data_IF_918865456346
#
_entry.id   IF_918865456346
#
_cell.length_a   1.000
_cell.length_b   1.000
_cell.length_c   1.000
_cell.angle_alpha   90.00
_cell.angle_beta   90.00
_cell.angle_gamma   90.00
#
_symmetry.space_group_name_H-M   'P 1'
#
loop_
_entity.id
_entity.type
_entity.pdbx_description
1 polymer ?
#
# COMPACT_ATOMS: atom_id res chain seq x y z
N UNK A 1 -9.97 6.11 51.35
CA UNK A 1 -11.71 6.75 52.09
C UNK A 1 -11.70 8.21 51.69
N UNK A 2 -12.97 8.92 50.81
CA UNK A 2 -13.37 9.68 51.10
C UNK A 2 -14.38 10.35 49.38
N UNK A 3 -15.80 9.94 49.94
CA UNK A 3 -16.93 9.90 48.70
C UNK A 3 -17.42 11.88 49.23
N UNK A 4 -17.74 12.41 47.82
CA UNK A 4 -18.54 12.98 47.92
C UNK A 4 -18.46 14.84 46.71
N UNK A 5 -19.21 14.26 45.40
CA UNK A 5 -20.55 14.35 45.24
C UNK A 5 -21.15 15.82 45.47
N UNK A 6 -22.37 16.19 44.46
CA UNK A 6 -23.00 17.59 44.48
C UNK A 6 -23.10 18.29 43.46
N UNK A 7 -23.55 18.21 42.55
CA UNK A 7 -24.99 18.68 41.71
C UNK A 7 -25.04 20.28 41.63
N UNK A 8 -25.96 21.05 40.59
CA UNK A 8 -26.97 20.67 40.27
C UNK A 8 -27.39 21.79 39.17
N UNK A 9 -28.45 22.08 38.43
CA UNK A 9 -29.23 23.43 38.11
C UNK A 9 -28.85 24.11 37.09
N UNK A 10 -29.12 25.05 35.85
CA UNK A 10 -30.60 24.76 35.38
C UNK A 10 -30.44 25.58 34.26
N UNK A 11 -31.39 24.92 32.97
CA UNK A 11 -32.53 25.09 32.43
C UNK A 11 -32.37 26.54 31.88
N UNK A 12 -32.22 26.92 30.53
CA UNK A 12 -32.71 27.94 29.78
C UNK A 12 -33.92 27.62 28.73
N UNK A 13 -35.44 28.07 28.89
CA UNK A 13 -36.60 27.28 27.65
C UNK A 13 -36.37 28.93 27.41
N UNK A 14 -36.92 29.18 25.96
CA UNK A 14 -37.76 30.43 25.54
C UNK A 14 -37.93 29.92 24.00
N UNK A 15 -38.91 28.91 23.46
CA UNK A 15 -40.54 30.01 22.97
C UNK A 15 -40.51 30.07 21.83
N UNK A 16 -40.89 29.20 21.14
CA UNK A 16 -41.93 29.30 19.70
C UNK A 16 -42.21 30.50 19.50
N UNK A 17 -42.24 30.88 18.20
CA UNK A 17 -43.42 31.65 17.07
C UNK A 17 -43.40 30.84 15.47
N UNK A 18 -44.43 30.41 15.56
CA UNK A 18 -45.52 30.50 14.79
C UNK A 18 -45.20 29.84 12.82
N UNK A 19 -45.98 29.01 12.61
CA UNK A 19 -46.74 28.37 11.68
C UNK A 19 -47.62 29.20 10.92
N UNK A 20 -47.12 29.29 9.45
CA UNK A 20 -48.28 29.72 8.20
C UNK A 20 -48.10 28.17 7.10
N UNK A 21 -49.63 27.99 6.76
CA UNK A 21 -49.24 26.92 5.51
C UNK A 21 -50.43 27.52 4.14
N UNK A 22 -49.34 26.96 3.18
CA UNK A 22 -50.50 27.60 1.84
C UNK A 22 -50.46 25.96 1.34
N UNK A 23 -51.53 25.14 1.22
CA UNK A 23 -51.98 24.42 0.19
C UNK A 23 -52.68 24.97 -0.95
N UNK A 24 -52.72 24.53 -2.35
CA UNK A 24 -52.85 23.47 -3.05
C UNK A 24 -53.25 23.34 -4.46
N UNK A 25 -52.81 22.45 -5.46
CA UNK A 25 -52.90 21.77 -6.55
C UNK A 25 -52.94 22.76 -7.86
N UNK A 26 -52.52 21.90 -8.91
CA UNK A 26 -53.36 20.71 -10.07
C UNK A 26 -52.37 20.58 -10.74
N UNK A 27 -52.38 19.22 -11.32
CA UNK A 27 -51.89 18.38 -12.05
C UNK A 27 -51.95 19.01 -13.90
N UNK A 28 -51.16 18.50 -15.19
CA UNK A 28 -50.89 17.50 -15.68
C UNK A 28 -50.04 17.42 -16.28
N UNK A 29 -49.62 16.03 -16.91
CA UNK A 29 -48.98 15.16 -17.82
C UNK A 29 -48.47 15.44 -19.21
N UNK A 30 -47.60 15.24 -19.54
CA UNK A 30 -47.17 14.46 -20.45
C UNK A 30 -45.71 14.32 -21.06
N UNK A 31 -45.46 13.00 -21.49
CA UNK A 31 -44.45 11.95 -21.51
C UNK A 31 -43.62 12.04 -23.11
N UNK A 32 -42.52 12.23 -23.15
CA UNK A 32 -41.11 11.70 -23.50
C UNK A 32 -39.91 11.76 -23.97
N UNK A 33 -38.63 12.09 -23.73
CA UNK A 33 -37.74 11.72 -24.79
C UNK A 33 -36.60 11.27 -24.21
N UNK A 34 -36.73 9.99 -23.97
CA UNK A 34 -35.34 9.11 -24.32
C UNK A 34 -33.99 9.50 -24.29
N UNK A 35 -33.43 9.47 -22.84
CA UNK A 35 -32.00 9.19 -23.57
C UNK A 35 -31.65 7.99 -22.40
N UNK A 36 -30.84 7.18 -23.20
CA UNK A 36 -30.67 5.55 -22.30
C UNK A 36 -29.53 5.60 -21.21
N UNK A 37 -30.12 4.81 -20.05
CA UNK A 37 -29.90 4.40 -18.98
C UNK A 37 -29.26 3.40 -19.07
N UNK A 38 -28.01 3.16 -19.61
CA UNK A 38 -27.47 1.57 -19.82
C UNK A 38 -25.91 1.90 -19.20
N UNK A 39 -25.90 2.05 -18.09
CA UNK A 39 -24.66 1.63 -16.82
C UNK A 39 -25.35 2.09 -15.68
N UNK A 40 -25.23 0.34 -15.27
CA UNK A 40 -25.30 0.07 -13.94
C UNK A 40 -26.00 -1.50 -13.88
N UNK A 41 -24.74 -2.56 -14.89
CA UNK A 41 -24.65 -3.96 -14.40
C UNK A 41 -22.72 -3.81 -14.15
N UNK A 42 -23.55 -3.91 -12.61
CA UNK A 42 -22.50 -3.57 -11.59
C UNK A 42 -21.93 -5.16 -12.08
N UNK A 43 -20.55 -5.53 -12.67
CA UNK A 43 -19.71 -6.77 -12.37
C UNK A 43 -19.67 -6.92 -11.08
N UNK A 44 -20.18 -8.05 -10.79
CA UNK A 44 -19.73 -9.23 -9.64
C UNK A 44 -18.12 -9.38 -9.75
N UNK A 45 -17.43 -8.56 -9.41
CA UNK A 45 -16.09 -9.10 -9.48
C UNK A 45 -15.88 -9.70 -7.85
N UNK A 46 -15.81 -10.52 -7.93
CA UNK A 46 -15.70 -11.58 -7.52
C UNK A 46 -14.54 -11.70 -6.14
N UNK A 47 -14.98 -11.48 -5.10
CA UNK A 47 -13.97 -11.23 -3.71
C UNK A 47 -12.86 -11.55 -4.26
N UNK A 48 -11.82 -10.74 -4.47
CA UNK A 48 -10.17 -10.59 -4.12
C UNK A 48 -10.18 -10.73 -2.59
N UNK A 49 -9.57 -11.76 -2.32
CA UNK A 49 -9.51 -11.82 -1.15
C UNK A 49 -8.28 -11.52 -1.31
N UNK A 50 -7.93 -10.14 -0.76
CA UNK A 50 -6.48 -9.35 -0.06
C UNK A 50 -6.15 -10.01 0.82
N UNK A 51 -5.13 -10.85 0.52
CA UNK A 51 -4.91 -12.10 1.22
C UNK A 51 -3.80 -11.29 2.26
N UNK A 52 -3.83 -11.01 3.58
CA UNK A 52 -2.86 -10.69 4.34
C UNK A 52 -2.26 -10.92 5.17
N UNK A 53 -1.61 -11.59 4.35
CA UNK A 53 -0.43 -13.31 5.17
C UNK A 53 1.10 -12.20 4.46
N UNK A 54 0.83 -11.18 3.52
CA UNK A 54 2.38 -10.32 2.81
C UNK A 54 2.70 -9.31 3.51
N UNK A 55 4.11 -9.17 3.97
CA UNK A 55 4.38 -7.46 4.45
C UNK A 55 3.54 -6.54 4.05
N UNK A 56 2.57 -6.28 4.72
CA UNK A 56 1.97 -4.99 4.55
C UNK A 56 0.68 -4.76 3.57
N UNK A 57 -0.14 -5.79 3.99
CA UNK A 57 -1.28 -6.21 3.35
C UNK A 57 -2.51 -5.81 4.76
N UNK A 58 -3.27 -4.83 4.75
CA UNK A 58 -4.00 -4.65 5.42
C UNK A 58 -4.98 -5.10 6.43
N UNK A 59 -4.85 -5.94 7.78
CA UNK A 59 -5.98 -6.43 8.42
C UNK A 59 -7.03 -5.80 7.90
N UNK A 60 -8.20 -6.12 7.39
CA UNK A 60 -9.49 -5.51 7.84
C UNK A 60 -9.85 -5.06 5.87
N UNK A 61 -11.06 -4.60 5.60
CA UNK A 61 -10.94 -3.89 3.98
C UNK A 61 -10.73 -2.59 4.14
N UNK A 62 -9.82 -2.21 2.86
CA UNK A 62 -8.95 -1.06 2.01
C UNK A 62 -9.80 0.85 2.91
N UNK A 63 -9.43 1.16 2.86
CA UNK A 63 -9.87 2.69 3.39
C UNK A 63 -10.01 3.21 1.73
N UNK A 64 -10.56 4.19 1.36
CA UNK A 64 -10.25 4.88 0.11
C UNK A 64 -9.24 5.30 -0.37
N UNK A 65 -8.39 6.07 0.28
CA UNK A 65 -6.92 6.40 0.12
C UNK A 65 -6.54 4.77 -0.16
N UNK A 66 -6.09 3.57 0.22
CA UNK A 66 -6.00 2.28 -0.06
C UNK A 66 -5.88 2.29 -1.01
N UNK A 67 -7.18 2.11 -1.34
CA UNK A 67 -7.88 1.55 -2.97
C UNK A 67 -7.89 2.62 -3.74
N UNK A 68 -7.68 3.96 -3.62
CA UNK A 68 -7.10 4.50 -4.86
C UNK A 68 -5.41 4.36 -4.74
N UNK A 69 -4.76 3.70 -3.78
CA UNK A 69 -3.14 3.64 -4.19
C UNK A 69 -3.19 2.06 -4.96
N UNK A 70 -3.98 1.18 -4.77
CA UNK A 70 -4.00 -0.16 -5.22
C UNK A 70 -4.05 -0.04 -6.79
N UNK A 71 -5.15 0.92 -6.96
CA UNK A 71 -5.54 1.38 -8.29
C UNK A 71 -4.48 2.42 -9.51
N UNK A 72 -3.61 2.98 -8.32
CA UNK A 72 -2.85 3.39 -9.32
C UNK A 72 -1.51 2.64 -9.56
N UNK A 73 -1.05 1.67 -9.08
CA UNK A 73 0.04 0.56 -8.91
C UNK A 73 -0.61 -0.29 -9.88
N UNK A 74 -1.69 -0.50 -10.67
CA UNK A 74 -1.99 -1.55 -11.35
C UNK A 74 -1.41 -1.57 -12.30
N UNK A 75 -1.21 -0.46 -13.28
CA UNK A 75 -0.46 -0.46 -14.28
C UNK A 75 1.43 -1.33 -13.84
N UNK A 76 1.96 -0.54 -12.74
CA UNK A 76 2.95 -1.23 -12.96
C UNK A 76 3.04 -2.38 -12.62
N UNK A 77 1.98 -3.16 -11.77
CA UNK A 77 1.80 -4.59 -11.42
C UNK A 77 1.41 -5.48 -12.91
N UNK A 78 0.69 -4.55 -13.68
CA UNK A 78 0.57 -5.75 -15.21
C UNK A 78 2.40 -5.62 -16.17
N UNK A 79 2.67 -4.32 -15.69
CA UNK A 79 3.96 -4.36 -16.20
C UNK A 79 5.57 -5.65 -16.15
N UNK A 80 4.99 -5.56 -14.28
CA UNK A 80 6.20 -5.98 -14.06
C UNK A 80 5.82 -7.71 -13.78
N UNK A 81 4.43 -8.20 -14.24
CA UNK A 81 3.72 -9.20 -14.21
C UNK A 81 4.38 -10.08 -15.87
N UNK A 82 3.83 -8.84 -16.84
CA UNK A 82 4.41 -9.28 -18.13
C UNK A 82 5.86 -9.06 -18.32
N UNK A 83 6.45 -8.85 -17.33
CA UNK A 83 8.19 -9.07 -17.67
C UNK A 83 8.89 -10.20 -16.92
N UNK A 84 8.43 -10.61 -15.95
CA UNK A 84 8.18 -12.07 -15.71
C UNK A 84 8.00 -13.07 -16.17
N UNK A 85 6.62 -12.82 -16.80
CA UNK A 85 6.19 -14.00 -17.65
C UNK A 85 6.55 -13.89 -19.08
N UNK A 86 6.67 -13.11 -19.82
CA UNK A 86 7.13 -13.01 -21.52
C UNK A 86 8.92 -13.64 -21.20
N UNK A 87 9.58 -13.43 -20.70
CA UNK A 87 10.98 -13.74 -20.50
C UNK A 87 11.65 -13.12 -21.55
N UNK A 88 11.17 -12.01 -22.29
CA UNK A 88 12.00 -11.07 -23.14
C UNK A 88 12.14 -10.11 -22.81
N UNK A 89 13.71 -9.80 -22.84
CA UNK A 89 14.18 -9.01 -22.35
C UNK A 89 14.67 -7.41 -23.19
N UNK A 90 13.15 -7.72 -24.47
CA UNK A 90 13.26 -6.54 -25.91
C UNK A 90 12.07 -5.28 -24.69
N UNK A 91 12.35 -3.99 -24.88
CA UNK A 91 11.62 -3.05 -24.41
C UNK A 91 11.99 -2.36 -23.59
N UNK A 92 11.53 -1.50 -23.16
CA UNK A 92 11.83 -0.01 -21.82
C UNK A 92 11.42 -0.84 -20.86
N UNK A 93 12.63 0.00 -20.12
CA UNK A 93 12.48 -0.47 -18.38
C UNK A 93 11.76 -0.12 -17.69
N UNK A 94 11.10 -0.96 -16.22
CA UNK A 94 10.12 -0.66 -15.51
C UNK A 94 9.71 0.71 -14.95
N UNK A 95 9.15 1.91 -14.78
CA UNK A 95 9.21 3.19 -13.84
C UNK A 95 7.66 3.20 -13.32
N UNK A 96 7.61 3.07 -12.06
CA UNK A 96 6.15 3.42 -11.75
C UNK A 96 6.45 4.23 -10.46
N UNK A 97 5.54 5.18 -10.24
CA UNK A 97 5.43 6.09 -9.05
C UNK A 97 4.38 5.02 -8.21
N UNK A 98 5.21 4.86 -7.25
CA UNK A 98 4.42 3.71 -5.94
C UNK A 98 4.70 4.39 -4.77
N UNK A 99 3.12 4.90 -3.98
CA UNK A 99 2.77 5.06 -2.88
C UNK A 99 1.89 4.24 -2.01
N UNK A 100 2.55 3.88 -0.78
CA UNK A 100 1.48 2.90 -0.03
C UNK A 100 1.49 3.30 1.18
N UNK A 101 0.39 3.43 2.02
CA UNK A 101 0.02 3.81 3.39
C UNK A 101 0.26 2.40 3.84
N UNK A 102 0.78 2.61 5.42
CA UNK A 102 0.72 1.43 6.29
C UNK A 102 0.18 2.03 7.30
N UNK A 103 -0.98 1.12 7.85
CA UNK A 103 -1.42 1.11 9.53
C UNK A 103 -0.45 0.83 10.45
N UNK A 104 -0.90 1.51 11.50
CA UNK A 104 -0.16 1.37 12.71
C UNK A 104 0.11 0.07 12.88
N UNK A 105 -1.08 -0.61 12.66
CA UNK A 105 -1.10 -2.27 13.33
C UNK A 105 0.25 -2.87 12.16
N UNK A 106 0.33 -2.95 11.35
CA UNK A 106 1.44 -3.16 10.01
C UNK A 106 2.46 -2.74 10.42
N UNK A 107 2.77 -1.82 10.89
CA UNK A 107 4.26 -0.95 11.49
C UNK A 107 4.32 -1.79 12.42
N UNK A 108 4.08 -1.83 13.98
CA UNK A 108 3.63 -2.50 14.25
C UNK A 108 4.29 -3.96 14.89
N UNK A 109 4.00 -4.97 13.85
CA UNK A 109 3.94 -6.08 13.57
C UNK A 109 5.47 -5.98 12.63
N UNK A 110 5.70 -5.21 11.87
CA UNK A 110 6.93 -5.74 11.11
C UNK A 110 8.13 -4.74 11.78
N UNK A 111 7.73 -4.00 12.83
CA UNK A 111 9.67 -3.40 13.66
C UNK A 111 9.40 -4.16 14.82
N UNK A 112 8.09 -5.06 15.18
CA UNK A 112 8.45 -6.04 16.39
C UNK A 112 9.34 -7.24 15.82
N UNK A 113 9.07 -7.90 14.33
CA UNK A 113 10.40 -8.71 14.04
C UNK A 113 11.94 -8.35 14.41
N UNK A 114 11.85 -7.09 14.71
CA UNK A 114 13.23 -6.50 14.81
C UNK A 114 13.22 -5.97 16.57
N UNK A 115 12.18 -6.26 16.87
CA UNK A 115 12.78 -5.87 18.57
C UNK A 115 12.54 -4.24 18.86
N UNK A 116 12.13 -3.85 17.64
CA UNK A 116 11.70 -2.09 17.94
C UNK A 116 10.60 -1.67 17.72
N UNK A 117 9.96 -1.01 18.99
CA UNK A 117 8.45 -0.48 19.27
C UNK A 117 8.07 0.54 17.80
N UNK A 118 7.38 0.76 17.36
CA UNK A 118 6.59 1.99 16.85
C UNK A 118 5.58 2.99 17.60
N UNK A 119 6.60 3.70 17.82
CA UNK A 119 5.35 4.66 18.86
C UNK A 119 4.40 5.81 17.92
N UNK A 120 4.60 5.90 16.37
CA UNK A 120 3.89 6.79 15.95
C UNK A 120 2.40 6.15 15.09
N UNK A 121 1.70 6.80 14.65
CA UNK A 121 0.50 6.21 13.48
C UNK A 121 1.62 5.65 12.39
N UNK A 122 -0.14 5.35 11.21
CA UNK A 122 0.58 5.34 10.33
C UNK A 122 1.74 5.91 9.48
N UNK A 123 2.36 5.13 8.65
CA UNK A 123 2.90 5.94 7.84
C UNK A 123 2.82 5.73 5.79
N UNK A 124 2.47 7.05 5.85
CA UNK A 124 2.42 7.09 3.92
C UNK A 124 3.65 7.46 3.05
N UNK A 125 4.06 6.16 2.51
CA UNK A 125 5.27 5.82 1.88
C UNK A 125 5.61 6.07 0.18
N UNK A 126 6.17 6.49 -0.87
CA UNK A 126 6.22 6.87 -1.76
C UNK A 126 7.55 6.64 -2.46
N UNK A 127 8.16 6.09 -3.21
CA UNK A 127 8.85 5.86 -3.96
C UNK A 127 8.80 6.20 -5.62
N UNK A 128 9.65 6.29 -6.31
CA UNK A 128 9.91 5.95 -7.78
C UNK A 128 10.65 4.72 -8.31
N UNK A 129 9.88 3.75 -7.69
CA UNK A 129 10.02 2.29 -8.92
C UNK A 129 10.55 2.19 -9.82
N UNK A 130 11.83 1.82 -9.80
CA UNK A 130 12.50 1.08 -11.28
C UNK A 130 13.26 0.06 -11.40
N UNK A 131 12.91 -0.58 -12.19
CA UNK A 131 13.36 -1.81 -12.69
C UNK A 131 14.03 -2.55 -14.00
N UNK A 132 14.67 -2.68 -13.86
CA UNK A 132 15.19 -3.16 -15.66
C UNK A 132 14.77 -4.29 -15.79
N UNK A 133 14.20 -4.78 -17.07
CA UNK A 133 13.76 -5.42 -17.48
C UNK A 133 14.56 -6.44 -17.66
N UNK A 134 15.66 -6.24 -18.36
CA UNK A 134 17.03 -7.57 -18.39
C UNK A 134 17.23 -8.53 -17.17
N UNK A 135 17.00 -7.68 -15.59
CA UNK A 135 17.10 -8.06 -14.21
C UNK A 135 16.01 -8.91 -14.00
N UNK A 136 14.64 -8.58 -14.53
CA UNK A 136 13.48 -9.62 -14.27
C UNK A 136 13.62 -10.91 -15.11
N UNK A 137 14.53 -11.13 -15.88
CA UNK A 137 14.39 -11.76 -17.03
C UNK A 137 15.24 -12.63 -16.76
N UNK A 138 16.51 -12.36 -16.62
CA UNK A 138 17.96 -13.15 -15.79
C UNK A 138 16.87 -13.81 -14.71
N UNK A 139 16.01 -13.09 -14.03
CA UNK A 139 15.81 -13.74 -12.65
C UNK A 139 14.61 -14.89 -13.10
N UNK A 140 14.12 -15.11 -14.34
CA UNK A 140 13.48 -16.17 -14.72
C UNK A 140 13.44 -17.42 -15.92
N UNK A 141 15.28 -17.15 -16.23
CA UNK A 141 15.22 -17.94 -17.44
C UNK A 141 16.86 -18.36 -16.93
N UNK A 142 17.71 -17.91 -15.95
CA UNK A 142 18.81 -18.20 -15.32
C UNK A 142 18.37 -19.60 -14.49
N UNK A 143 18.90 -20.40 -14.24
CA UNK A 143 18.77 -21.61 -13.42
C UNK A 143 19.10 -21.21 -12.04
N UNK A 144 19.89 -20.18 -12.11
CA UNK A 144 20.54 -19.56 -10.57
C UNK A 144 20.90 -17.96 -10.94
N UNK A 145 20.18 -16.64 -10.70
CA UNK A 145 20.65 -15.84 -10.69
C UNK A 145 20.88 -15.17 -9.50
N UNK A 146 21.57 -13.68 -9.32
CA UNK A 146 21.69 -12.66 -8.47
C UNK A 146 21.31 -11.50 -9.28
N UNK A 147 20.28 -10.79 -8.30
CA UNK A 147 20.15 -9.97 -8.65
C UNK A 147 19.67 -8.85 -8.24
N UNK A 148 20.50 -7.63 -8.49
CA UNK A 148 20.87 -6.37 -7.67
C UNK A 148 19.92 -5.08 -8.31
N UNK A 149 18.71 -4.72 -7.93
CA UNK A 149 18.05 -3.79 -7.78
C UNK A 149 18.51 -2.37 -7.72
N UNK A 150 18.58 -1.39 -8.84
CA UNK A 150 19.14 -0.10 -8.37
C UNK A 150 18.51 0.18 -7.06
N UNK A 151 19.52 1.40 -6.79
CA UNK A 151 19.12 2.19 -5.65
C UNK A 151 17.58 2.87 -5.47
N UNK A 152 16.70 2.83 -5.40
CA UNK A 152 15.79 3.50 -4.39
C UNK A 152 15.14 4.40 -3.43
N UNK A 153 15.15 5.31 -3.65
CA UNK A 153 14.67 6.34 -2.58
C UNK A 153 13.11 6.00 -2.13
N UNK A 154 12.94 5.75 -0.53
CA UNK A 154 11.78 6.01 -0.08
C UNK A 154 11.64 7.24 0.33
N UNK A 155 10.02 7.81 0.45
CA UNK A 155 10.00 9.05 1.25
C UNK A 155 8.63 8.98 1.76
N UNK A 156 8.89 8.90 3.11
CA UNK A 156 7.06 8.92 4.25
C UNK A 156 7.43 9.66 4.90
N UNK A 157 6.22 9.90 4.84
CA UNK A 157 5.84 10.96 6.11
C UNK A 157 4.44 10.09 7.35
N UNK A 158 4.69 10.75 8.25
CA UNK A 158 3.81 10.23 9.64
C UNK A 158 3.37 10.81 10.09
N UNK A 159 1.89 11.16 10.65
CA UNK A 159 1.07 12.01 10.95
C UNK A 159 1.32 11.63 12.81
N UNK A 160 1.30 12.91 13.06
CA UNK A 160 1.39 12.96 14.91
C UNK A 160 0.67 14.05 15.21
N UNK A 161 -0.62 13.72 15.68
CA UNK A 161 -1.70 14.34 16.51
C UNK A 161 -0.94 15.85 17.24
N UNK A 162 0.17 15.50 17.80
CA UNK A 162 0.94 16.69 18.59
C UNK A 162 1.77 17.23 17.61
N UNK A 163 2.24 17.27 16.65
CA UNK A 163 3.62 18.03 16.05
C UNK A 163 3.30 17.94 14.32
N UNK A 164 2.00 17.59 13.58
CA UNK A 164 1.67 17.38 12.72
C UNK A 164 2.65 16.06 11.68
N UNK A 165 2.60 16.53 10.53
CA UNK A 165 3.18 15.40 9.22
C UNK A 165 4.80 15.52 9.70
N UNK A 166 5.67 14.38 10.04
CA UNK A 166 6.81 14.54 10.29
C UNK A 166 7.60 13.45 8.92
N UNK A 167 7.94 14.33 8.37
CA UNK A 167 8.81 13.36 6.85
C UNK A 167 10.23 12.86 7.17
N UNK A 168 10.50 11.40 6.96
CA UNK A 168 11.75 10.91 6.45
C UNK A 168 11.98 10.26 5.49
N UNK A 169 13.27 9.57 5.06
CA UNK A 169 13.32 9.19 4.22
C UNK A 169 14.33 7.87 4.00
N UNK A 170 14.74 6.84 3.36
CA UNK A 170 16.01 6.11 3.08
C UNK A 170 15.85 5.78 2.54
N UNK A 171 17.45 5.25 1.81
CA UNK A 171 17.23 4.26 0.80
C UNK A 171 17.79 2.70 0.43
N UNK A 172 16.89 2.13 -0.14
CA UNK A 172 17.24 0.66 -0.68
C UNK A 172 17.99 0.37 -1.70
N UNK A 173 18.27 -1.18 -1.55
CA UNK A 173 18.96 -1.28 -2.78
C UNK A 173 19.08 -2.65 -3.31
N UNK A 174 17.96 -3.09 -2.86
CA UNK A 174 17.38 -4.96 -3.06
C UNK A 174 18.18 -5.76 -3.84
N UNK A 175 18.92 -6.43 -3.00
CA UNK A 175 19.37 -7.69 -3.84
C UNK A 175 18.33 -8.96 -3.83
N UNK A 176 18.11 -9.65 -4.69
CA UNK A 176 17.16 -11.16 -4.44
C UNK A 176 18.04 -11.92 -5.26
N UNK A 177 18.38 -12.89 -4.68
CA UNK A 177 19.11 -14.65 -5.17
C UNK A 177 17.76 -15.17 -5.98
N UNK A 178 17.78 -15.33 -7.32
CA UNK A 178 16.77 -16.82 -7.75
C UNK A 178 16.89 -17.66 -7.80
N UNK A 179 16.33 -18.95 -7.68
CA UNK A 179 17.00 -20.40 -8.18
C UNK A 179 15.72 -20.91 -8.86
N UNK A 180 16.15 -21.27 -10.76
CA UNK A 180 14.20 -21.55 -11.16
C UNK A 180 13.65 -20.74 -11.37
N UNK A 181 13.58 -19.18 -11.10
CA UNK A 181 12.65 -18.41 -11.16
C UNK A 181 12.06 -18.42 -10.25
N UNK A 182 12.10 -18.60 -8.98
CA UNK A 182 11.72 -18.75 -7.58
C UNK A 182 12.68 -17.79 -6.53
N UNK A 183 12.78 -16.80 -5.97
CA UNK A 183 13.53 -16.22 -4.91
C UNK A 183 13.69 -17.38 -3.91
N UNK A 184 15.22 -17.40 -3.30
CA UNK A 184 15.29 -18.07 -2.43
C UNK A 184 15.95 -17.05 -1.44
N UNK A 185 16.41 -15.92 -1.81
CA UNK A 185 17.18 -15.45 -0.76
C UNK A 185 16.91 -13.45 -0.91
N UNK A 186 16.76 -12.71 -0.16
CA UNK A 186 16.53 -11.36 0.05
C UNK A 186 17.05 -10.65 0.62
N UNK A 187 17.93 -9.70 0.05
CA UNK A 187 18.77 -8.50 1.27
C UNK A 187 17.71 -7.59 0.64
N UNK A 188 17.35 -6.50 1.56
CA UNK A 188 16.84 -5.30 1.25
C UNK A 188 18.21 -3.59 0.93
N UNK A 189 19.39 -4.17 1.57
CA UNK A 189 20.48 -3.49 1.44
C UNK A 189 20.20 -2.01 1.90
N UNK A 190 19.79 -1.60 3.15
CA UNK A 190 19.02 -0.32 3.32
C UNK A 190 20.52 0.62 3.15
N UNK A 191 20.20 1.82 2.69
CA UNK A 191 21.22 2.85 2.35
C UNK A 191 21.22 3.75 3.63
N UNK A 192 21.36 5.24 3.13
CA UNK A 192 20.78 6.11 3.75
C UNK A 192 20.23 6.95 4.71
N UNK A 193 19.88 6.94 5.54
CA UNK A 193 18.70 7.69 5.97
C UNK A 193 18.86 8.87 6.79
N UNK A 194 17.31 9.61 6.31
CA UNK A 194 16.90 10.79 6.83
C UNK A 194 16.12 10.83 7.48
N UNK A 195 16.07 11.37 8.76
CA UNK A 195 15.08 11.71 9.60
C UNK A 195 15.08 12.59 10.67
N UNK A 196 14.37 12.83 11.58
CA UNK A 196 14.19 13.56 12.77
C UNK A 196 14.81 12.72 13.45
N UNK A 197 15.80 13.36 14.43
CA UNK A 197 16.49 12.18 15.29
C UNK A 197 16.22 10.88 16.12
N UNK A 198 15.02 11.51 16.58
CA UNK A 198 14.07 10.09 17.22
C UNK A 198 13.39 8.79 16.34
N UNK A 199 13.06 9.89 15.09
CA UNK A 199 12.79 8.79 14.04
C UNK A 199 14.08 7.63 13.43
N UNK A 200 14.89 8.45 13.46
CA UNK A 200 16.78 8.07 12.92
C UNK A 200 16.93 7.11 13.73
N UNK A 201 17.29 7.31 15.10
CA UNK A 201 17.57 6.25 16.22
C UNK A 201 17.12 5.07 16.09
N UNK A 202 15.29 4.69 15.83
CA UNK A 202 14.33 3.81 16.00
C UNK A 202 14.62 3.04 14.43
N UNK A 203 14.91 3.87 13.15
CA UNK A 203 15.01 3.24 11.86
C UNK A 203 16.34 2.81 12.04
N UNK A 204 17.33 3.38 12.47
CA UNK A 204 18.88 3.33 12.17
C UNK A 204 19.01 1.71 12.87
N UNK A 205 18.39 1.81 13.88
CA UNK A 205 18.29 0.08 14.73
C UNK A 205 17.99 -1.11 14.20
N UNK A 206 16.28 -0.82 13.35
CA UNK A 206 15.69 -1.54 12.84
C UNK A 206 16.65 -2.21 11.26
N UNK A 207 17.40 -0.68 10.64
CA UNK A 207 18.07 -1.32 9.09
C UNK A 207 19.25 -1.70 9.41
N UNK A 208 20.07 -1.18 10.43
CA UNK A 208 21.56 -1.56 10.73
C UNK A 208 21.25 -3.33 11.05
N UNK A 209 19.76 -3.58 11.96
CA UNK A 209 20.01 -5.04 12.33
C UNK A 209 19.68 -5.99 10.76
N UNK A 210 18.42 -5.65 10.06
CA UNK A 210 18.79 -6.11 8.76
C UNK A 210 19.92 -6.42 8.09
N UNK A 211 20.45 -4.94 8.04
CA UNK A 211 21.76 -5.31 6.97
C UNK A 211 22.99 -6.47 7.58
N UNK A 212 23.00 -6.30 8.99
CA UNK A 212 23.48 -7.45 9.48
C UNK A 212 23.70 -8.67 9.44
N UNK A 213 22.07 -8.57 9.68
CA UNK A 213 21.62 -10.40 10.22
C UNK A 213 20.04 -10.74 9.05
N UNK A 214 20.09 -9.94 8.58
CA UNK A 214 19.00 -10.65 7.39
C UNK A 214 17.73 -10.63 8.04
N UNK A 215 17.08 -10.12 9.08
CA UNK A 215 15.96 -10.77 9.36
C UNK A 215 14.87 -10.42 8.52
N UNK A 216 14.51 -9.61 7.49
CA UNK A 216 13.49 -9.40 6.39
C UNK A 216 13.71 -10.62 5.66
N UNK A 217 14.67 -11.15 5.44
CA UNK A 217 15.05 -11.51 4.34
C UNK A 217 14.15 -13.06 4.03
N UNK A 218 13.33 -13.41 4.94
CA UNK A 218 12.11 -14.85 4.51
C UNK A 218 10.93 -14.02 4.51
N UNK A 219 10.80 -12.66 4.81
CA UNK A 219 9.23 -12.00 4.51
C UNK A 219 9.43 -11.55 2.91
N UNK A 220 10.73 -10.80 2.60
CA UNK A 220 10.87 -10.40 1.06
C UNK A 220 10.39 -11.47 0.29
N UNK A 221 11.52 -12.88 0.67
CA UNK A 221 11.29 -13.89 -0.48
C UNK A 221 9.87 -14.24 -0.62
N UNK A 222 9.37 -14.38 0.67
CA UNK A 222 7.13 -14.86 0.45
C UNK A 222 6.97 -13.68 -0.18
N UNK A 223 7.12 -12.56 -0.48
CA UNK A 223 6.75 -10.86 -0.96
C UNK A 223 6.50 -11.47 -2.39
N UNK A 224 8.11 -11.92 -2.73
CA UNK A 224 8.21 -11.65 -3.87
C UNK A 224 7.81 -13.18 -4.75
N UNK A 225 7.30 -13.91 -4.05
CA UNK A 225 7.35 -15.23 -4.80
C UNK A 225 5.61 -15.15 -5.06
N UNK A 226 4.96 -14.64 -3.64
CA UNK A 226 3.23 -14.80 -3.98
C UNK A 226 2.79 -13.10 -4.63
N UNK A 227 4.11 -12.43 -5.10
CA UNK A 227 3.61 -11.56 -6.48
C UNK A 227 4.35 -11.85 -7.69
N UNK A 228 5.14 -12.93 -7.75
CA UNK A 228 5.38 -13.62 -9.06
C UNK A 228 4.16 -14.08 -9.42
N UNK A 229 4.04 -15.05 -8.44
CA UNK A 229 2.66 -15.93 -8.73
C UNK A 229 1.49 -15.89 -8.77
N UNK A 230 1.04 -15.92 -7.72
CA UNK A 230 -0.60 -15.14 -7.26
C UNK A 230 -1.25 -14.05 -7.44
N UNK A 231 -0.04 -13.10 -6.85
CA UNK A 231 -0.65 -11.55 -7.26
C UNK A 231 -0.29 -11.53 -9.20
N UNK A 232 0.28 -11.92 -9.79
CA UNK A 232 0.70 -11.84 -11.35
C UNK A 232 -0.73 -12.77 -11.98
N UNK A 233 -1.24 -13.77 -11.32
CA UNK A 233 -2.44 -14.46 -11.98
C UNK A 233 -3.44 -13.73 -12.22
N UNK A 234 -3.91 -12.61 -10.80
CA UNK A 234 -4.64 -12.15 -10.87
C UNK A 234 -4.91 -10.82 -11.81
N UNK A 235 -3.91 -10.60 -12.63
CA UNK A 235 -3.56 -9.81 -13.38
C UNK A 235 -3.54 -10.24 -14.94
N UNK A 236 -4.20 -11.53 -15.14
CA UNK A 236 -3.26 -12.70 -16.29
C UNK A 236 -3.94 -12.15 -17.29
N UNK A 237 -4.90 -12.00 -17.69
CA UNK A 237 -5.61 -11.65 -18.95
C UNK A 237 -5.00 -10.26 -18.96
N UNK A 238 -4.83 -9.28 -18.70
CA UNK A 238 -4.43 -8.33 -18.65
C UNK A 238 -2.69 -8.05 -19.25
N UNK A 239 -1.92 -8.79 -18.04
CA UNK A 239 -0.47 -9.42 -19.33
C UNK A 239 -0.09 -9.54 -20.49
N UNK A 240 -1.26 -11.22 -20.14
CA UNK A 240 -0.76 -11.93 -21.66
C UNK A 240 -1.38 -11.50 -22.78
N UNK A 241 -2.60 -10.40 -22.29
CA UNK A 241 -3.00 -9.79 -24.38
C UNK A 241 -1.69 -8.99 -24.54
N UNK A 242 -1.00 -8.23 -23.61
CA UNK A 242 0.00 -7.52 -24.21
C UNK A 242 1.47 -8.30 -24.66
N UNK A 243 1.73 -9.48 -24.56
CA UNK A 243 2.49 -10.48 -24.73
C UNK A 243 2.97 -10.40 -26.87
#
# INVERSE_FOLDING_TARGET
>A
MKFASVMFVSAFAFSAFSIVPFACSIAVADEPAKASADAAKASDSGKASDSGKVLGDPDGPLTPEETAEKAARQACKVDLCKAFHSKDASGSDIACHVIKSWRKEQLVKLVGKLKVTWPYDGAHCSTDLSVKRGDLVKAMTEPKAEVVFVKHTVTCSIASDKKGATDFSFDLTPKVTFENGKAIKAQAQWGKIEAPTLIKSALWTATAADNTVNILSSSIVEEVNEFIGKRCDEVKDQWAAKQ
#
